data_IF_620538501955
#
_entry.id   IF_620538501955
#
_cell.length_a   1.000
_cell.length_b   1.000
_cell.length_c   1.000
_cell.angle_alpha   90.00
_cell.angle_beta   90.00
_cell.angle_gamma   90.00
#
_symmetry.space_group_name_H-M   'P 1'
#
loop_
_entity.id
_entity.type
_entity.pdbx_description
1 polymer ?
#
# COMPACT_ATOMS: atom_id res chain seq x y z
N UNK A 1 -9.47 31.70 -10.24
CA UNK A 1 -8.29 30.21 -11.00
C UNK A 1 -8.55 29.02 -10.97
N UNK A 2 -9.12 28.21 -10.94
CA UNK A 2 -9.92 27.27 -10.71
C UNK A 2 -8.35 26.28 -9.88
N UNK A 3 -9.16 25.77 -8.35
CA UNK A 3 -8.59 25.10 -7.88
C UNK A 3 -8.02 23.55 -8.85
N UNK A 4 -7.29 23.28 -8.84
CA UNK A 4 -7.00 22.00 -9.51
C UNK A 4 -7.27 20.98 -8.34
N UNK A 5 -8.30 19.71 -8.29
CA UNK A 5 -8.56 19.06 -7.44
C UNK A 5 -7.51 18.43 -6.81
N UNK A 6 -7.72 18.22 -5.68
CA UNK A 6 -6.58 17.09 -4.74
C UNK A 6 -5.65 15.82 -5.27
N UNK A 7 -4.94 15.98 -6.24
CA UNK A 7 -4.63 14.85 -6.51
C UNK A 7 -5.16 13.39 -5.94
N UNK A 8 -5.92 12.27 -6.80
CA UNK A 8 -6.05 11.25 -6.31
C UNK A 8 -5.26 10.48 -6.51
N UNK A 9 -5.11 9.50 -4.98
CA UNK A 9 -4.13 8.69 -5.42
C UNK A 9 -4.96 7.40 -5.94
N UNK A 10 -4.43 6.58 -6.86
CA UNK A 10 -5.11 4.87 -6.94
C UNK A 10 -4.38 4.05 -6.42
N UNK A 11 -5.38 3.45 -5.18
CA UNK A 11 -5.50 2.36 -4.21
C UNK A 11 -6.00 1.48 -4.44
N UNK A 12 -5.36 -0.02 -3.77
CA UNK A 12 -6.34 -0.69 -3.29
C UNK A 12 -5.63 -1.36 -2.12
N UNK A 13 -6.92 -1.29 -1.37
CA UNK A 13 -6.87 -1.92 0.20
C UNK A 13 -7.49 -3.68 0.13
N UNK A 14 -6.35 -3.70 1.30
CA UNK A 14 -6.34 -5.35 1.22
C UNK A 14 -6.68 -5.71 2.69
N UNK A 15 -7.74 -5.93 2.95
CA UNK A 15 -8.56 -6.47 3.90
C UNK A 15 -7.57 -7.58 4.69
N UNK A 16 -7.41 -7.88 6.08
CA UNK A 16 -7.38 -8.89 7.02
C UNK A 16 -7.85 -10.34 6.57
N UNK A 17 -9.31 -9.79 6.26
CA UNK A 17 -9.89 -11.01 6.17
C UNK A 17 -9.80 -11.61 4.29
N UNK A 18 -9.63 -10.66 3.68
CA UNK A 18 -9.02 -11.24 2.13
C UNK A 18 -10.48 -10.49 1.16
N UNK A 19 -10.95 -9.42 1.63
CA UNK A 19 -11.64 -8.62 1.26
C UNK A 19 -10.59 -7.63 0.13
N UNK A 20 -11.47 -6.73 -1.00
CA UNK A 20 -10.14 -5.96 -1.68
C UNK A 20 -11.23 -5.17 -1.73
N UNK A 21 -10.74 -4.00 -2.05
CA UNK A 21 -11.71 -2.86 -2.56
C UNK A 21 -10.37 -1.88 -3.17
N UNK A 22 -10.73 -1.43 -4.47
CA UNK A 22 -10.04 -0.50 -5.79
C UNK A 22 -10.55 0.90 -5.47
N UNK A 23 -9.89 1.78 -5.44
CA UNK A 23 -10.54 2.93 -5.72
C UNK A 23 -9.56 4.03 -5.57
N UNK A 24 -10.10 5.30 -5.48
CA UNK A 24 -8.69 6.49 -4.80
C UNK A 24 -8.96 7.08 -4.04
N UNK A 25 -8.24 7.37 -3.12
CA UNK A 25 -8.42 8.50 -1.97
C UNK A 25 -7.22 9.55 -1.82
N UNK A 26 -8.02 10.89 -1.29
CA UNK A 26 -7.24 11.89 -1.30
C UNK A 26 -6.63 12.38 0.09
N UNK A 27 -7.07 11.33 1.34
CA UNK A 27 -7.43 11.74 2.83
C UNK A 27 -6.40 10.58 3.52
N UNK A 28 -5.60 9.79 2.65
CA UNK A 28 -5.11 8.52 3.98
C UNK A 28 -4.10 9.69 4.29
N UNK A 29 -4.04 9.57 5.79
CA UNK A 29 -2.64 9.99 6.59
C UNK A 29 -2.48 8.59 7.14
N UNK A 30 -1.00 8.16 7.44
CA UNK A 30 -0.50 7.37 8.19
C UNK A 30 -0.86 6.86 10.03
N UNK A 31 -0.83 8.29 10.24
CA UNK A 31 -1.28 8.15 11.81
C UNK A 31 -3.04 8.14 11.67
N UNK A 32 -3.71 8.55 10.84
CA UNK A 32 -5.05 8.84 11.02
C UNK A 32 -6.25 6.52 10.77
N UNK A 33 -6.71 6.92 12.43
CA UNK A 33 -7.57 5.59 12.35
C UNK A 33 -8.26 5.08 11.00
N UNK A 34 -8.76 6.29 10.13
CA UNK A 34 -10.05 6.23 9.48
C UNK A 34 -9.47 6.84 8.21
N UNK A 35 -9.67 6.61 6.88
CA UNK A 35 -9.69 7.13 5.63
C UNK A 35 -10.73 6.79 4.57
N UNK A 36 -11.12 7.83 3.67
CA UNK A 36 -12.29 7.17 3.22
C UNK A 36 -11.86 6.81 1.60
N UNK A 37 -12.40 6.15 0.78
CA UNK A 37 -12.21 5.54 -0.35
C UNK A 37 -13.27 5.50 -0.95
N UNK A 38 -12.84 6.03 -2.38
CA UNK A 38 -13.81 6.46 -3.71
C UNK A 38 -13.90 5.10 -4.15
N UNK A 39 -14.72 4.13 -4.01
CA UNK A 39 -14.58 2.64 -5.45
C UNK A 39 -14.35 3.31 -6.96
N UNK A 40 -13.63 2.54 -7.43
CA UNK A 40 -13.76 2.56 -9.24
C UNK A 40 -14.72 1.71 -9.56
N UNK A 41 -16.20 2.10 -8.71
CA UNK A 41 -17.44 1.46 -9.18
C UNK A 41 -18.07 1.88 -10.42
N UNK A 42 -18.83 1.05 -10.98
CA UNK A 42 -19.47 1.49 -11.90
C UNK A 42 -20.57 2.52 -11.84
N UNK A 43 -21.07 2.76 -10.78
CA UNK A 43 -22.06 2.95 -9.91
C UNK A 43 -22.48 4.11 -9.80
N UNK A 44 -22.94 5.29 -10.40
CA UNK A 44 -22.85 6.63 -10.66
C UNK A 44 -23.49 6.88 -8.80
N UNK A 45 -22.91 8.08 -7.96
CA UNK A 45 -23.15 8.48 -7.19
C UNK A 45 -22.68 7.46 -6.00
N UNK A 46 -21.61 6.70 -5.61
CA UNK A 46 -21.18 5.81 -5.13
C UNK A 46 -20.64 6.77 -4.12
N UNK A 47 -21.04 6.91 -2.76
CA UNK A 47 -20.53 7.87 -1.77
C UNK A 47 -19.20 6.89 -1.21
N UNK A 48 -18.28 7.47 -0.68
CA UNK A 48 -17.15 7.20 -0.36
C UNK A 48 -16.93 5.95 0.80
N UNK A 49 -16.15 4.99 0.41
CA UNK A 49 -16.57 4.16 1.91
C UNK A 49 -15.21 4.39 2.81
N UNK A 50 -16.00 4.10 3.91
CA UNK A 50 -14.80 4.41 5.47
C UNK A 50 -14.36 3.23 5.26
N UNK A 51 -12.86 3.40 5.31
CA UNK A 51 -12.12 2.37 5.71
C UNK A 51 -11.13 2.23 7.21
N UNK A 52 -11.27 1.64 8.10
CA UNK A 52 -10.87 1.11 9.09
C UNK A 52 -9.20 0.50 8.56
N UNK A 53 -8.42 1.53 8.94
CA UNK A 53 -6.93 1.20 8.67
C UNK A 53 -6.80 -0.41 9.89
N UNK A 54 -7.07 -0.16 10.62
CA UNK A 54 -6.91 -1.58 11.80
C UNK A 54 -7.10 -3.02 10.48
N UNK A 55 -8.00 -2.58 10.19
CA UNK A 55 -8.79 -3.83 9.59
C UNK A 55 -7.71 -3.80 8.06
N UNK A 56 -7.27 -3.63 7.49
CA UNK A 56 -6.40 -3.71 6.37
C UNK A 56 -4.96 -4.62 6.59
N UNK A 57 -4.71 -5.49 5.57
CA UNK A 57 -3.52 -5.98 5.80
C UNK A 57 -2.30 -4.70 5.06
N UNK A 58 -3.03 -4.13 4.15
CA UNK A 58 -1.92 -2.97 3.63
C UNK A 58 -2.74 -2.18 2.42
N UNK A 59 -2.17 -1.03 2.69
CA UNK A 59 -2.81 -0.31 1.12
C UNK A 59 -1.63 0.04 0.29
N UNK A 60 -2.24 -0.43 -1.64
CA UNK A 60 -1.44 -0.37 -2.10
C UNK A 60 -1.67 0.37 -2.82
N UNK A 61 -0.56 1.89 -2.76
CA UNK A 61 -0.68 2.78 -4.21
C UNK A 61 -0.25 2.04 -5.55
N UNK A 62 -1.30 2.17 -6.43
CA UNK A 62 -0.81 1.18 -7.72
C UNK A 62 -0.98 2.50 -8.36
N UNK A 63 -0.29 2.26 -9.73
CA UNK A 63 -0.04 3.11 -11.22
C UNK A 63 -1.37 2.76 -11.78
N UNK A 64 -1.43 1.05 -12.02
CA UNK A 64 -3.25 1.06 -12.73
C UNK A 64 -3.30 0.02 -11.72
N UNK A 65 -5.09 0.02 -11.80
CA UNK A 65 -6.03 -1.16 -10.97
C UNK A 65 -5.95 -1.99 -11.48
N UNK A 66 -5.85 -2.26 -12.88
CA UNK A 66 -5.63 -3.77 -13.73
C UNK A 66 -4.35 -4.57 -13.03
N UNK A 67 -3.62 -4.06 -12.63
CA UNK A 67 -2.22 -4.85 -12.31
C UNK A 67 -1.77 -5.13 -13.58
N UNK A 68 -0.27 -6.20 -13.54
CA UNK A 68 0.06 -6.38 -14.48
C UNK A 68 0.21 -8.22 -14.22
N UNK A 69 -1.02 -8.72 -15.18
CA UNK A 69 -1.06 -10.15 -14.85
C UNK A 69 -0.04 -11.08 -15.03
N UNK A 70 0.66 -10.30 -16.24
CA UNK A 70 1.80 -10.79 -17.24
C UNK A 70 3.25 -11.11 -16.33
N UNK A 71 3.77 -10.00 -15.30
CA UNK A 71 4.43 -9.39 -14.60
C UNK A 71 4.46 -10.11 -13.30
N UNK A 72 5.42 -10.56 -12.63
CA UNK A 72 5.86 -11.19 -11.42
C UNK A 72 6.86 -10.37 -10.78
N UNK A 73 6.62 -9.39 -9.76
CA UNK A 73 7.12 -8.26 -9.07
C UNK A 73 8.55 -9.09 -8.49
N UNK A 74 10.24 -8.58 -8.91
CA UNK A 74 11.34 -9.20 -8.63
C UNK A 74 11.02 -9.23 -6.47
N UNK A 75 11.22 -9.73 -6.14
CA UNK A 75 11.30 -9.76 -4.68
C UNK A 75 13.13 -10.04 -4.21
N UNK A 76 13.75 -9.13 -4.85
CA UNK A 76 15.24 -9.12 -4.84
C UNK A 76 15.84 -7.84 -4.91
N UNK A 77 16.85 -6.71 -4.64
CA UNK A 77 17.22 -5.96 -4.44
C UNK A 77 18.07 -5.30 -5.91
N UNK A 78 17.99 -4.32 -6.63
CA UNK A 78 18.81 -4.40 -8.33
C UNK A 78 20.29 -4.31 -7.32
N UNK A 79 21.59 -4.99 -7.83
CA UNK A 79 22.79 -4.25 -7.27
C UNK A 79 23.25 -3.31 -7.63
N UNK A 80 22.67 -2.77 -9.08
CA UNK A 80 23.06 -1.71 -9.98
C UNK A 80 22.54 -0.53 -9.49
N UNK A 81 21.71 -0.53 -8.30
CA UNK A 81 20.87 0.73 -7.65
C UNK A 81 20.87 0.88 -6.13
N UNK A 82 21.46 1.87 -5.90
CA UNK A 82 21.51 1.79 -4.31
C UNK A 82 20.33 2.12 -3.95
N UNK A 83 20.10 1.55 -2.37
CA UNK A 83 18.63 2.02 -2.56
C UNK A 83 17.75 3.34 -1.86
N UNK A 84 17.22 3.81 -1.32
CA UNK A 84 16.68 4.95 -0.86
C UNK A 84 16.03 4.39 0.36
N UNK A 85 16.45 4.81 1.29
CA UNK A 85 15.98 4.34 2.69
C UNK A 85 16.60 2.93 3.03
N UNK A 86 16.01 2.59 3.92
CA UNK A 86 16.34 1.37 4.83
C UNK A 86 16.10 -0.02 4.17
N UNK A 87 16.43 -0.90 3.86
CA UNK A 87 16.12 -2.22 3.37
C UNK A 87 14.99 -2.79 4.26
N UNK A 88 14.01 -3.52 4.02
CA UNK A 88 13.29 -4.07 4.78
C UNK A 88 12.52 -5.40 4.32
N UNK A 89 12.11 -6.41 4.74
CA UNK A 89 11.85 -7.47 4.57
C UNK A 89 10.36 -7.66 5.59
N UNK A 90 9.01 -8.12 4.53
CA UNK A 90 8.12 -8.05 5.27
C UNK A 90 7.51 -8.89 5.31
N UNK A 91 7.04 -10.20 6.65
CA UNK A 91 5.99 -11.18 5.85
C UNK A 91 4.61 -11.33 6.50
N UNK A 92 3.77 -11.00 6.44
CA UNK A 92 2.19 -11.03 6.36
C UNK A 92 1.83 -12.18 6.97
N UNK A 93 0.41 -12.31 7.76
CA UNK A 93 0.33 -13.21 8.89
C UNK A 93 0.19 -14.41 7.71
N UNK A 94 -0.75 -14.30 6.62
CA UNK A 94 -0.88 -15.14 5.56
C UNK A 94 0.22 -15.30 5.01
N UNK A 95 1.24 -15.40 4.97
CA UNK A 95 2.67 -16.35 4.47
C UNK A 95 3.48 -15.31 3.03
N UNK A 96 2.49 -13.90 2.88
CA UNK A 96 3.60 -13.31 1.93
C UNK A 96 4.00 -12.35 2.19
N UNK A 97 5.24 -12.01 1.33
CA UNK A 97 6.36 -12.00 1.51
C UNK A 97 6.53 -10.56 0.75
N UNK A 98 6.43 -8.98 1.57
CA UNK A 98 7.13 -8.33 0.50
C UNK A 98 8.51 -7.84 0.78
N UNK A 99 9.44 -7.68 0.03
CA UNK A 99 10.45 -7.01 0.12
C UNK A 99 10.96 -5.46 -0.92
N UNK A 100 11.46 -4.60 0.29
CA UNK A 100 11.45 -2.70 -0.33
C UNK A 100 12.62 -2.21 0.73
N UNK A 101 12.02 -0.96 0.42
CA UNK A 101 12.68 -0.26 1.16
C UNK A 101 11.84 0.61 2.17
N UNK A 102 12.25 1.08 3.50
CA UNK A 102 11.44 2.19 3.96
C UNK A 102 12.04 3.33 4.80
N UNK A 103 11.04 4.48 4.46
CA UNK A 103 11.95 5.64 5.46
C UNK A 103 11.69 5.24 6.71
N UNK A 104 11.24 4.81 7.36
CA UNK A 104 11.42 4.07 8.88
C UNK A 104 10.37 3.41 9.19
N UNK A 105 10.71 3.00 10.13
CA UNK A 105 9.89 1.96 10.44
C UNK A 105 9.77 1.78 11.89
N UNK A 106 8.16 2.13 12.97
CA UNK A 106 7.76 2.31 13.95
C UNK A 106 6.85 1.41 14.36
N UNK A 107 7.06 0.38 15.49
CA UNK A 107 6.43 -0.96 15.68
C UNK A 107 5.10 -0.81 16.54
N UNK A 108 5.32 0.68 16.82
CA UNK A 108 4.24 1.08 17.71
C UNK A 108 3.11 1.94 17.15
N UNK A 109 3.41 2.31 15.78
CA UNK A 109 2.21 2.76 14.94
C UNK A 109 1.46 1.79 14.31
N UNK A 110 0.40 2.33 13.77
CA UNK A 110 -0.26 1.78 12.92
C UNK A 110 0.37 0.79 11.51
N UNK A 111 1.11 1.32 11.17
CA UNK A 111 1.82 0.99 10.02
C UNK A 111 3.00 1.78 9.18
N UNK A 112 3.54 1.16 8.25
CA UNK A 112 4.90 2.09 7.83
C UNK A 112 4.60 2.10 6.13
N UNK A 113 5.19 2.82 5.47
CA UNK A 113 5.25 2.97 3.93
C UNK A 113 6.75 1.72 3.84
N UNK A 114 6.34 1.17 2.60
CA UNK A 114 7.22 0.23 1.77
C UNK A 114 7.35 0.81 0.57
N UNK A 115 8.18 0.96 0.05
CA UNK A 115 8.61 0.67 -1.51
C UNK A 115 9.08 -0.75 -2.36
N UNK A 116 8.01 -0.93 -3.20
CA UNK A 116 8.71 -2.68 -3.05
C UNK A 116 10.27 -2.62 -3.85
N UNK A 117 11.00 -3.41 -4.00
CA UNK A 117 12.14 -3.61 -4.31
C UNK A 117 12.55 -3.53 -5.90
N UNK A 118 11.24 -3.82 -6.52
CA UNK A 118 11.18 -3.57 -7.81
C UNK A 118 10.71 -2.57 -8.31
N UNK A 119 11.39 -2.23 -9.38
CA UNK A 119 11.68 -0.37 -9.77
C UNK A 119 10.19 -1.02 -10.87
N UNK A 120 9.99 -1.88 -11.30
CA UNK A 120 8.52 -1.87 -12.50
C UNK A 120 7.49 -2.26 -11.56
N UNK A 121 7.10 -2.60 -10.79
CA UNK A 121 6.45 -3.29 -10.03
C UNK A 121 5.09 -2.18 -10.00
N UNK A 122 3.42 -2.61 -10.48
CA UNK A 122 2.57 -1.95 -10.32
C UNK A 122 2.33 -0.89 -9.29
N UNK A 123 2.72 -1.29 -8.06
CA UNK A 123 3.04 -1.37 -6.87
C UNK A 123 3.85 0.08 -6.30
N UNK A 124 3.65 2.01 -6.43
CA UNK A 124 4.55 2.46 -6.21
C UNK A 124 5.25 2.88 -4.75
N UNK A 125 3.93 2.51 -3.98
CA UNK A 125 4.28 2.03 -2.70
C UNK A 125 3.20 1.61 -1.88
N UNK A 126 3.60 0.84 -0.59
CA UNK A 126 2.66 0.14 -0.25
C UNK A 126 2.53 0.46 1.55
N UNK A 127 1.48 1.09 2.08
CA UNK A 127 1.37 1.21 3.49
C UNK A 127 0.96 0.01 4.03
N UNK A 128 2.22 -0.72 4.97
CA UNK A 128 2.03 -1.71 5.60
C UNK A 128 1.21 -1.51 6.94
N UNK A 129 0.20 -2.77 7.03
CA UNK A 129 -0.60 -2.21 8.51
C UNK A 129 0.31 -3.92 9.39
N UNK A 130 1.07 -2.72 10.18
CA UNK A 130 1.49 -3.56 11.57
C UNK A 130 1.07 -4.63 12.11
N UNK A 131 -0.49 -4.56 12.71
CA UNK A 131 -0.96 -5.70 12.93
C UNK A 131 -1.25 -6.99 12.26
N UNK A 132 -1.00 -6.65 10.74
CA UNK A 132 -1.28 -7.51 9.85
C UNK A 132 0.43 -8.47 9.46
N UNK A 133 1.44 -7.90 9.82
CA UNK A 133 2.77 -8.30 9.67
C UNK A 133 2.90 -9.98 10.80
N UNK A 134 3.76 -10.92 10.84
CA UNK A 134 3.95 -11.89 11.39
C UNK A 134 5.37 -11.78 11.31
N UNK A 135 6.42 -10.75 10.42
CA UNK A 135 7.78 -10.43 10.79
C UNK A 135 8.33 -9.28 10.27
N UNK A 136 8.49 -8.15 10.50
CA UNK A 136 8.97 -7.25 10.06
C UNK A 136 10.62 -7.49 10.26
N UNK A 137 11.98 -7.22 9.33
CA UNK A 137 12.86 -7.92 9.76
C UNK A 137 13.79 -6.03 8.57
N UNK A 138 14.37 -5.25 9.47
CA UNK A 138 15.13 -4.57 8.68
C UNK A 138 16.46 -4.87 8.19
N UNK A 139 16.85 -4.73 7.12
CA UNK A 139 18.07 -5.73 6.67
C UNK A 139 19.42 -4.93 6.76
#
# INVERSE_FOLDING_TARGET
MPQEPAAQDKVVARYQDGRLLKGFTTDFLPEAEVFHLSPVAPTQGATPVEVRVAELKALFFVREFQGRPDYSDRKEFDPARPPVGRKVRVIFKDGELILGTTPGYQPDHFGFFVVPADPRSNIERCFVVSSATRDVTLL
#
